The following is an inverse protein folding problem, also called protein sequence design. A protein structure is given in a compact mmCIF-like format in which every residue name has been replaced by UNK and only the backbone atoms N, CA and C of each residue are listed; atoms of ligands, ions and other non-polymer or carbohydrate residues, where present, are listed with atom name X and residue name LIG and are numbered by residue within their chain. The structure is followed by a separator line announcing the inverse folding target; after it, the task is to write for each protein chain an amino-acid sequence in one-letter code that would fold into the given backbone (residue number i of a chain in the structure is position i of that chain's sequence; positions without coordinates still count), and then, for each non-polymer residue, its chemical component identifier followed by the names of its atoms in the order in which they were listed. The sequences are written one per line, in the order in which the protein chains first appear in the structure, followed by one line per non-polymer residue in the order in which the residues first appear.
data_IF_314785489929
#
_entry.id   IF_314785489929
#
_cell.length_a   1.000
_cell.length_b   1.000
_cell.length_c   1.000
_cell.angle_alpha   90.00
_cell.angle_beta   90.00
_cell.angle_gamma   90.00
#
_symmetry.space_group_name_H-M   'P 1'
#
loop_
_entity.id
_entity.type
_entity.pdbx_description
1 polymer ?
#
# COMPACT_ATOMS: atom_id res chain seq x y z
N UNK A 1 11.92 -21.29 48.01
CA UNK A 1 10.72 -22.26 48.08
C UNK A 1 9.94 -21.00 47.29
N UNK A 2 9.98 -20.88 46.01
CA UNK A 2 9.72 -19.32 45.43
C UNK A 2 8.52 -18.99 44.77
N UNK A 3 8.12 -17.69 44.95
CA UNK A 3 6.72 -17.70 44.53
C UNK A 3 6.31 -16.78 43.56
N UNK A 4 7.06 -18.18 42.09
CA UNK A 4 7.51 -17.86 40.60
C UNK A 4 6.30 -18.80 40.23
N UNK A 5 5.65 -19.36 40.35
CA UNK A 5 5.01 -20.65 39.71
C UNK A 5 3.41 -20.46 40.32
N UNK A 6 2.83 -19.01 40.58
CA UNK A 6 1.51 -19.24 40.43
C UNK A 6 1.06 -18.38 39.57
N UNK A 7 1.67 -17.73 39.03
CA UNK A 7 1.10 -16.51 37.98
C UNK A 7 1.04 -17.26 36.70
N UNK A 8 1.76 -18.63 36.28
CA UNK A 8 1.98 -18.59 34.96
C UNK A 8 0.43 -19.44 34.71
N UNK A 9 0.29 -20.20 35.89
CA UNK A 9 -1.07 -21.01 35.58
C UNK A 9 -2.22 -20.01 35.67
N UNK A 10 -2.94 -19.52 35.93
CA UNK A 10 -3.93 -18.25 36.13
C UNK A 10 -4.16 -17.40 34.51
N UNK A 11 -2.71 -17.49 33.42
CA UNK A 11 -2.79 -16.79 32.57
C UNK A 11 -3.30 -17.71 31.38
N UNK A 12 -3.15 -18.71 31.46
CA UNK A 12 -3.65 -19.84 30.25
C UNK A 12 -5.07 -20.31 30.19
N UNK A 13 -5.59 -19.90 31.63
CA UNK A 13 -7.11 -20.50 31.76
C UNK A 13 -7.73 -19.47 31.42
N UNK A 14 -7.43 -18.47 30.86
CA UNK A 14 -8.39 -17.12 30.02
C UNK A 14 -8.39 -17.23 28.38
N UNK A 15 -7.71 -17.79 27.63
CA UNK A 15 -7.32 -18.35 26.44
C UNK A 15 -8.63 -19.16 25.82
N UNK A 16 -9.63 -19.51 26.45
CA UNK A 16 -10.31 -20.77 26.12
C UNK A 16 -11.77 -20.35 25.86
N UNK A 17 -12.23 -19.23 26.34
CA UNK A 17 -13.31 -18.36 26.43
C UNK A 17 -13.48 -17.79 25.40
N UNK A 18 -12.90 -16.96 24.55
CA UNK A 18 -13.21 -16.14 23.62
C UNK A 18 -13.27 -17.04 21.39
N UNK A 19 -13.68 -18.14 21.73
CA UNK A 19 -13.88 -18.88 20.81
C UNK A 19 -15.29 -18.82 20.32
N UNK A 20 -16.20 -18.01 21.08
CA UNK A 20 -17.69 -18.67 21.07
C UNK A 20 -18.67 -17.60 20.23
N UNK A 21 -18.55 -16.37 19.93
CA UNK A 21 -19.17 -15.31 19.67
C UNK A 21 -18.81 -14.46 18.12
N UNK A 22 -17.95 -14.79 17.67
CA UNK A 22 -17.39 -14.00 16.02
C UNK A 22 -18.14 -14.69 14.96
N UNK A 23 -19.21 -14.81 14.29
CA UNK A 23 -20.05 -15.12 12.98
C UNK A 23 -18.78 -14.81 11.98
N UNK A 24 -17.83 -15.77 11.85
CA UNK A 24 -16.98 -15.76 10.70
C UNK A 24 -17.44 -15.17 9.57
N UNK A 25 -18.34 -15.58 9.05
CA UNK A 25 -19.41 -14.73 7.92
C UNK A 25 -19.50 -13.79 7.30
N UNK A 26 -19.59 -12.75 8.24
CA UNK A 26 -19.16 -11.59 7.83
C UNK A 26 -18.53 -10.47 7.52
N UNK A 27 -16.91 -11.17 7.87
CA UNK A 27 -15.89 -10.38 7.97
C UNK A 27 -15.64 -10.74 6.47
N UNK A 28 -15.99 -10.18 5.32
CA UNK A 28 -15.28 -9.77 4.01
C UNK A 28 -13.30 -10.11 4.21
N UNK A 29 -13.20 -11.42 4.20
CA UNK A 29 -11.40 -11.47 4.29
C UNK A 29 -11.05 -10.49 3.53
N UNK A 30 -9.94 -9.72 4.12
CA UNK A 30 -9.44 -8.59 2.90
C UNK A 30 -8.68 -9.39 2.07
N UNK A 31 -8.58 -9.32 0.89
CA UNK A 31 -7.79 -10.00 0.07
C UNK A 31 -6.58 -9.83 0.64
N UNK A 32 -5.92 -10.78 1.22
CA UNK A 32 -4.68 -11.19 1.79
C UNK A 32 -3.59 -11.59 1.06
N UNK A 33 -3.86 -11.55 -0.39
CA UNK A 33 -2.76 -11.39 -1.90
C UNK A 33 -2.20 -10.22 -1.41
N UNK A 34 -2.47 -9.19 -0.79
CA UNK A 34 -1.30 -7.69 -0.58
C UNK A 34 -0.69 -7.27 0.64
N UNK A 35 -0.64 -8.64 1.53
CA UNK A 35 0.22 -8.31 2.42
C UNK A 35 1.04 -9.71 2.18
N UNK A 36 2.43 -9.68 1.60
CA UNK A 36 3.45 -10.10 1.34
C UNK A 36 3.77 -10.21 2.35
N UNK A 37 3.47 -11.28 3.66
CA UNK A 37 4.55 -11.62 4.85
C UNK A 37 6.07 -11.53 4.27
N UNK A 38 6.86 -11.79 2.58
CA UNK A 38 7.50 -11.46 2.42
C UNK A 38 8.29 -10.16 2.01
N UNK A 39 7.26 -9.19 2.21
CA UNK A 39 7.96 -7.57 1.62
C UNK A 39 8.08 -6.98 3.30
N UNK A 40 7.74 -7.58 4.61
CA UNK A 40 8.60 -7.11 5.86
C UNK A 40 10.08 -8.07 5.95
N UNK A 41 10.04 -8.91 4.90
CA UNK A 41 11.43 -9.61 4.85
C UNK A 41 12.75 -8.99 4.74
N UNK A 42 12.54 -7.80 3.70
CA UNK A 42 14.01 -7.29 3.02
C UNK A 42 13.84 -5.92 4.36
N UNK A 43 15.41 -6.19 4.36
CA UNK A 43 15.82 -4.52 5.20
C UNK A 43 14.93 -3.32 5.42
N UNK A 44 14.28 -2.55 6.10
CA UNK A 44 13.29 -1.22 5.96
C UNK A 44 14.57 -0.93 5.22
N UNK A 45 14.21 -0.06 3.64
CA UNK A 45 14.79 0.60 3.10
C UNK A 45 14.86 2.18 3.33
N UNK A 46 15.38 2.95 3.12
CA UNK A 46 15.36 4.37 3.40
C UNK A 46 13.81 5.08 2.43
N UNK A 47 14.34 4.05 1.37
CA UNK A 47 13.23 4.41 0.23
C UNK A 47 12.24 4.12 0.20
N UNK A 48 12.03 2.63 0.68
CA UNK A 48 10.65 2.58 1.48
C UNK A 48 9.96 3.50 2.25
N UNK A 49 10.44 3.37 3.49
CA UNK A 49 9.91 4.29 4.39
C UNK A 49 9.95 5.82 3.58
N UNK A 50 10.50 6.21 2.82
CA UNK A 50 10.47 7.60 2.01
C UNK A 50 9.00 7.26 1.07
N UNK A 51 9.11 6.60 0.65
CA UNK A 51 7.31 5.99 -0.49
C UNK A 51 6.25 6.00 0.70
N UNK A 52 6.82 5.65 2.07
CA UNK A 52 5.19 4.96 2.80
C UNK A 52 4.41 6.60 3.25
N UNK A 53 6.23 7.86 3.57
CA UNK A 53 6.01 9.02 3.97
C UNK A 53 5.14 9.40 2.56
N UNK A 54 5.82 9.93 1.70
CA UNK A 54 4.99 10.52 0.80
C UNK A 54 3.45 9.48 0.50
N UNK A 55 3.40 8.51 0.48
CA UNK A 55 2.01 7.94 0.72
C UNK A 55 1.04 8.60 1.51
N UNK A 56 1.33 9.04 2.77
CA UNK A 56 0.47 9.56 3.84
C UNK A 56 0.57 11.14 3.26
N UNK A 57 1.21 11.82 3.21
CA UNK A 57 1.64 12.91 3.04
C UNK A 57 0.37 13.20 2.06
N UNK A 58 0.26 12.78 0.82
CA UNK A 58 -0.49 12.56 -0.66
C UNK A 58 -2.19 12.38 0.27
N UNK A 59 -2.02 11.52 0.86
CA UNK A 59 -3.28 11.71 2.10
C UNK A 59 -4.08 12.81 2.70
N UNK A 60 -2.89 13.06 3.65
CA UNK A 60 -3.28 14.21 4.13
C UNK A 60 -3.49 15.38 3.18
N UNK A 61 -3.58 15.61 1.77
CA UNK A 61 -3.64 16.45 1.15
C UNK A 61 -2.42 17.49 1.08
N UNK A 62 -1.09 17.32 1.56
CA UNK A 62 0.09 17.27 1.24
C UNK A 62 1.11 16.90 -0.01
N UNK A 63 0.15 16.85 -1.20
CA UNK A 63 0.43 16.40 -2.78
C UNK A 63 2.04 17.02 -2.89
N UNK A 64 2.56 18.23 -2.85
CA UNK A 64 3.62 19.43 -2.95
C UNK A 64 4.84 18.04 -2.61
N UNK A 65 4.96 18.07 -1.16
CA UNK A 65 5.80 17.36 -0.40
C UNK A 65 5.94 16.12 -0.53
N UNK A 66 4.56 15.47 -1.06
CA UNK A 66 4.52 13.71 -1.74
C UNK A 66 5.49 14.09 -2.99
N UNK A 67 5.31 14.74 -3.88
CA UNK A 67 5.66 14.70 -4.83
C UNK A 67 7.45 15.10 -4.49
N UNK A 68 7.79 15.89 -3.79
CA UNK A 68 9.10 16.08 -3.91
C UNK A 68 10.04 14.61 -3.21
N UNK A 69 9.11 14.28 -2.11
CA UNK A 69 9.66 12.86 -1.67
C UNK A 69 10.32 11.29 -2.48
N UNK A 70 8.78 11.15 -4.05
CA UNK A 70 8.57 10.06 -4.67
C UNK A 70 10.16 10.87 -6.14
N UNK A 71 10.43 11.93 -5.98
CA UNK A 71 10.82 12.74 -7.17
C UNK A 71 12.37 12.16 -6.62
N UNK A 72 12.77 12.05 -5.55
CA UNK A 72 13.91 12.01 -4.52
C UNK A 72 14.28 10.44 -5.12
N UNK A 73 13.56 9.76 -4.64
CA UNK A 73 13.91 8.32 -4.76
C UNK A 73 13.49 7.80 -6.39
N UNK A 74 12.89 8.26 -7.11
CA UNK A 74 12.98 8.36 -8.57
C UNK A 74 13.77 8.79 -9.65
N UNK A 75 14.94 9.99 -8.74
CA UNK A 75 16.26 10.26 -9.31
C UNK A 75 17.18 9.18 -8.90
N UNK A 76 17.30 8.78 -8.07
CA UNK A 76 18.24 7.56 -7.50
C UNK A 76 18.29 6.15 -7.99
N UNK A 77 16.45 5.88 -7.93
CA UNK A 77 16.10 4.48 -8.75
C UNK A 77 15.30 4.84 -9.69
N UNK A 78 14.99 5.24 -11.07
CA UNK A 78 13.81 6.11 -11.83
C UNK A 78 12.92 4.55 -12.46
N UNK A 79 13.29 3.84 -11.94
CA UNK A 79 12.89 2.13 -12.46
C UNK A 79 12.25 1.60 -11.09
N UNK A 80 12.28 2.40 -9.75
CA UNK A 80 11.36 1.94 -8.57
C UNK A 80 9.98 1.48 -8.51
N UNK A 81 9.38 0.41 -8.60
CA UNK A 81 7.98 0.71 -9.10
C UNK A 81 7.40 0.63 -7.92
N UNK A 82 7.20 0.85 -6.63
CA UNK A 82 6.62 1.47 -5.73
C UNK A 82 6.61 3.05 -6.23
N UNK A 83 7.21 3.31 -5.78
CA UNK A 83 7.97 5.25 -6.10
C UNK A 83 7.03 5.86 -7.34
N UNK A 84 7.05 5.04 -8.60
CA UNK A 84 5.95 5.06 -9.86
C UNK A 84 4.78 4.69 -9.54
N UNK A 85 4.61 3.95 -8.67
CA UNK A 85 2.86 3.43 -8.35
C UNK A 85 2.89 4.51 -7.31
N UNK A 86 2.96 5.30 -6.99
CA UNK A 86 2.64 6.05 -5.40
C UNK A 86 3.00 7.33 -6.69
N UNK A 87 3.60 7.79 -7.08
CA UNK A 87 3.40 9.10 -7.94
C UNK A 87 2.63 9.00 -9.29
N UNK A 88 2.00 7.69 -9.92
CA UNK A 88 1.12 8.30 -10.62
C UNK A 88 -0.13 7.82 -9.88
N UNK A 89 -0.68 7.26 -8.21
CA UNK A 89 -1.56 7.60 -7.50
C UNK A 89 -1.37 9.29 -7.18
N UNK A 90 -0.54 10.23 -7.19
CA UNK A 90 -0.37 11.44 -6.89
C UNK A 90 -0.95 11.97 -8.09
N UNK A 91 -0.69 12.16 -9.25
CA UNK A 91 -0.76 12.27 -10.81
C UNK A 91 -2.47 12.29 -10.74
N UNK A 92 -3.08 11.17 -10.46
CA UNK A 92 -4.47 11.36 -10.16
C UNK A 92 -5.09 11.56 -9.71
N UNK A 93 -4.94 12.28 -8.28
CA UNK A 93 -5.51 13.21 -7.54
C UNK A 93 -4.90 14.27 -7.78
N UNK A 94 -3.99 14.65 -8.51
CA UNK A 94 -4.06 16.22 -9.02
C UNK A 94 -4.83 16.31 -10.43
N UNK A 95 -5.01 15.26 -10.67
CA UNK A 95 -5.88 15.45 -11.79
C UNK A 95 -4.98 15.84 -13.42
N UNK A 96 -4.05 15.41 -13.13
CA UNK A 96 -2.94 15.59 -14.12
C UNK A 96 -3.10 14.19 -15.03
N UNK A 97 -3.90 13.47 -15.47
CA UNK A 97 -4.67 12.11 -15.79
C UNK A 97 -3.75 11.64 -16.95
N UNK A 98 -3.50 12.17 -17.76
CA UNK A 98 -2.97 11.86 -18.83
C UNK A 98 -1.09 11.44 -18.27
N UNK A 99 -0.55 12.04 -17.58
CA UNK A 99 0.41 11.68 -17.01
C UNK A 99 0.53 10.51 -16.39
N UNK A 100 -0.74 10.38 -15.47
CA UNK A 100 -1.15 9.21 -14.97
C UNK A 100 -0.91 7.90 -15.21
N UNK A 101 -1.65 8.35 -16.73
CA UNK A 101 -1.75 7.43 -17.51
C UNK A 101 -0.45 6.38 -17.81
N UNK A 102 0.17 7.52 -18.31
CA UNK A 102 1.59 7.27 -18.73
C UNK A 102 2.30 6.29 -18.03
N UNK A 103 2.47 7.02 -16.59
CA UNK A 103 3.29 5.97 -15.28
C UNK A 103 2.66 4.95 -15.35
N UNK A 104 0.87 4.43 -15.23
CA UNK A 104 0.63 3.53 -15.18
C UNK A 104 0.69 2.24 -16.27
N UNK A 105 0.77 2.98 -17.42
CA UNK A 105 1.79 1.85 -19.13
C UNK A 105 2.73 1.20 -18.73
N UNK A 106 3.63 1.98 -18.10
CA UNK A 106 4.91 1.93 -18.17
C UNK A 106 5.32 0.71 -16.91
N UNK A 107 4.40 1.02 -15.76
CA UNK A 107 3.99 0.07 -14.51
C UNK A 107 3.53 -1.78 -15.16
N UNK A 108 2.83 -0.98 -16.06
CA UNK A 108 1.94 -2.43 -16.71
C UNK A 108 3.12 -3.17 -17.66
N UNK A 109 3.82 -2.64 -18.14
CA UNK A 109 4.94 -3.49 -19.35
C UNK A 109 5.96 -4.23 -17.92
N UNK A 110 6.12 -3.60 -16.88
CA UNK A 110 7.67 -3.88 -16.06
C UNK A 110 6.72 -5.05 -15.15
N UNK A 111 5.56 -4.87 -15.10
CA UNK A 111 4.41 -6.21 -14.03
C UNK A 111 3.09 -6.37 -14.76
N UNK A 112 3.56 -7.35 -15.94
CA UNK A 112 1.78 -7.26 -16.51
C UNK A 112 1.00 -7.91 -15.83
N UNK A 113 1.05 -8.83 -14.63
CA UNK A 113 0.42 -9.32 -13.93
C UNK A 113 -0.04 -9.29 -13.02
N UNK A 114 0.30 -7.66 -12.43
CA UNK A 114 -0.45 -6.74 -11.54
C UNK A 114 -1.89 -6.61 -11.82
N UNK A 115 -2.58 -7.01 -10.78
CA UNK A 115 -3.94 -6.98 -10.38
C UNK A 115 -4.11 -5.08 -10.02
N UNK A 116 -3.53 -5.19 -9.15
CA UNK A 116 -3.07 -3.46 -8.69
C UNK A 116 -3.15 -2.21 -9.55
N UNK A 117 -2.12 -2.88 -10.35
CA UNK A 117 -1.90 -1.77 -11.59
C UNK A 117 -2.66 -1.97 -12.59
N UNK A 118 -3.38 -2.65 -12.72
CA UNK A 118 -4.25 -2.85 -13.85
C UNK A 118 -5.61 -1.92 -13.31
N UNK A 119 -5.77 -2.65 -11.71
CA UNK A 119 -7.24 -1.54 -11.29
C UNK A 119 -6.75 0.05 -11.43
N UNK A 120 -5.06 0.43 -11.14
CA UNK A 120 -5.01 2.06 -10.83
C UNK A 120 -5.05 2.31 -12.80
N UNK A 121 -4.85 1.41 -13.97
CA UNK A 121 -4.78 2.28 -14.69
C UNK A 121 -6.36 2.24 -15.32
N UNK A 122 -6.81 1.24 -14.85
CA UNK A 122 -8.57 1.18 -15.30
C UNK A 122 -8.86 2.49 -14.97
N UNK A 123 -8.68 2.91 -13.43
CA UNK A 123 -9.21 4.26 -12.84
C UNK A 123 -8.91 5.24 -13.55
N UNK A 124 -7.25 5.38 -14.14
CA UNK A 124 -7.16 6.37 -14.72
C UNK A 124 -7.58 6.80 -16.07
N UNK A 125 -8.21 5.39 -16.93
CA UNK A 125 -8.57 5.43 -18.52
C UNK A 125 -10.02 6.42 -18.13
N UNK A 126 -10.66 5.43 -17.33
CA UNK A 126 -12.36 5.81 -17.18
C UNK A 126 -12.66 7.26 -16.85
N UNK A 127 -11.55 8.30 -16.21
CA UNK A 127 -11.04 9.81 -15.98
C UNK A 127 -10.89 9.94 -16.92
N UNK A 128 -9.89 9.98 -17.74
CA UNK A 128 -9.47 10.32 -18.97
C UNK A 128 -10.39 10.40 -19.87
N UNK A 129 -11.38 9.52 -19.90
CA UNK A 129 -12.43 9.52 -20.93
C UNK A 129 -13.97 10.48 -21.00
N UNK A 130 -13.89 10.86 -19.13
CA UNK A 130 -14.74 11.46 -18.92
C UNK A 130 -14.48 12.73 -19.00
N UNK A 131 -13.19 13.23 -18.76
CA UNK A 131 -12.84 14.72 -19.01
C UNK A 131 -13.02 14.94 -21.08
N UNK A 132 -13.17 13.99 -21.36
CA UNK A 132 -13.21 14.02 -23.27
C UNK A 132 -14.45 14.57 -23.72
N UNK A 133 -15.64 14.41 -22.94
CA UNK A 133 -16.88 15.35 -23.39
C UNK A 133 -17.27 16.40 -22.70
#
# INVERSE_FOLDING_TARGET
MTLADETISNVEKNHTDVKSTFKRDQIKEPDIDDLNAGDLQGAVTLDGLKIACAKVLSKMGNGSLANAILMEVLKDSPGNIDALYEYGGLLLSHGLIKDAVSVFLKLMIARPGSKKIRRSLSKALKRQQGYAR
#
